data_IF_319879606401
#
_entry.id   IF_319879606401
#
_cell.length_a   1.000
_cell.length_b   1.000
_cell.length_c   1.000
_cell.angle_alpha   90.00
_cell.angle_beta   90.00
_cell.angle_gamma   90.00
#
_symmetry.space_group_name_H-M   'P 1'
#
loop_
_entity.id
_entity.type
_entity.pdbx_description
1 polymer ?
#
# COMPACT_ATOMS: atom_id res chain seq x y z
N UNK A 1 47.91 -23.81 -25.85
CA UNK A 1 47.35 -23.82 -26.45
C UNK A 1 46.01 -24.08 -26.32
N UNK A 2 45.15 -22.97 -27.04
CA UNK A 2 43.69 -22.83 -27.20
C UNK A 2 43.16 -21.57 -26.71
N UNK A 3 43.07 -20.44 -26.57
CA UNK A 3 42.03 -19.42 -26.74
C UNK A 3 40.94 -19.81 -27.02
N UNK A 4 39.28 -19.18 -25.63
CA UNK A 4 38.60 -18.85 -26.29
C UNK A 4 37.89 -17.51 -25.65
N UNK A 5 37.71 -16.98 -26.00
CA UNK A 5 36.82 -15.48 -25.97
C UNK A 5 35.64 -15.58 -26.57
N UNK A 6 34.92 -15.19 -25.80
CA UNK A 6 33.31 -14.85 -26.43
C UNK A 6 32.30 -14.17 -25.42
N UNK A 7 32.19 -13.07 -25.20
CA UNK A 7 31.06 -11.92 -25.71
C UNK A 7 29.85 -12.22 -24.96
N UNK A 8 29.51 -10.98 -24.19
CA UNK A 8 28.55 -10.53 -24.54
C UNK A 8 26.75 -11.20 -24.73
N UNK A 9 26.25 -10.95 -23.89
CA UNK A 9 25.04 -10.01 -23.91
C UNK A 9 23.78 -9.72 -22.75
N UNK A 10 23.57 -8.23 -23.12
CA UNK A 10 22.33 -7.71 -22.62
C UNK A 10 21.48 -7.49 -21.55
N UNK A 11 22.30 -6.51 -20.76
CA UNK A 11 21.11 -5.72 -20.82
C UNK A 11 19.67 -6.07 -19.95
N UNK A 12 19.62 -5.34 -19.00
CA UNK A 12 18.20 -4.76 -18.60
C UNK A 12 16.91 -5.61 -19.00
N UNK A 13 16.55 -6.52 -18.27
CA UNK A 13 14.63 -6.54 -17.56
C UNK A 13 14.32 -6.03 -16.40
N UNK A 14 14.58 -4.83 -15.99
CA UNK A 14 13.14 -4.90 -15.30
C UNK A 14 12.12 -5.03 -15.46
N UNK A 15 11.94 -6.81 -14.66
CA UNK A 15 10.31 -6.83 -15.10
C UNK A 15 9.98 -7.12 -13.40
N UNK A 16 9.45 -5.96 -13.35
CA UNK A 16 8.09 -6.15 -12.17
C UNK A 16 6.93 -6.82 -13.36
N UNK A 17 6.39 -7.97 -13.35
CA UNK A 17 5.11 -8.35 -13.74
C UNK A 17 4.43 -7.61 -12.87
N UNK A 18 4.01 -6.43 -13.22
CA UNK A 18 2.50 -5.95 -12.72
C UNK A 18 1.90 -6.64 -13.74
N UNK A 19 1.17 -7.65 -12.75
CA UNK A 19 -0.29 -8.31 -13.10
C UNK A 19 -1.10 -7.17 -13.15
N UNK A 20 -1.59 -6.48 -14.23
CA UNK A 20 -2.68 -5.69 -14.15
C UNK A 20 -3.86 -6.99 -13.44
N UNK A 21 -3.92 -7.22 -12.24
CA UNK A 21 -5.37 -8.26 -11.82
C UNK A 21 -6.50 -6.94 -11.53
N UNK A 22 -7.45 -7.56 -12.57
CA UNK A 22 -8.60 -7.14 -12.11
C UNK A 22 -9.46 -7.61 -11.37
N UNK A 23 -8.91 -7.62 -9.89
CA UNK A 23 -8.89 -8.16 -9.12
C UNK A 23 -11.19 -7.55 -8.96
N UNK A 24 -11.56 -8.67 -8.75
CA UNK A 24 -13.33 -8.88 -8.03
C UNK A 24 -13.42 -8.39 -6.86
N UNK A 25 -14.18 -7.71 -6.48
CA UNK A 25 -14.46 -6.72 -5.46
C UNK A 25 -14.59 -7.49 -4.18
N UNK A 26 -14.62 -8.95 -3.97
CA UNK A 26 -15.13 -9.32 -3.08
C UNK A 26 -13.93 -10.35 -2.76
N UNK A 27 -12.84 -10.19 -3.17
CA UNK A 27 -11.62 -11.30 -2.71
C UNK A 27 -10.82 -10.90 -1.39
N UNK A 28 -10.97 -11.76 -0.41
CA UNK A 28 -10.05 -11.27 0.81
C UNK A 28 -8.42 -10.48 0.47
N UNK A 29 -8.09 -9.35 0.78
CA UNK A 29 -6.92 -8.31 0.36
C UNK A 29 -5.95 -9.51 0.96
N UNK A 30 -5.22 -9.53 -0.34
CA UNK A 30 -3.54 -10.68 0.16
C UNK A 30 -2.86 -9.69 1.09
N UNK A 31 -1.65 -10.63 1.59
CA UNK A 31 -0.32 -9.37 2.22
C UNK A 31 0.58 -8.84 0.80
N UNK A 32 0.95 -7.17 0.99
CA UNK A 32 1.34 -6.71 0.91
C UNK A 32 1.44 -5.36 0.90
N UNK A 33 2.13 -4.16 -0.39
CA UNK A 33 1.90 -2.79 -0.14
C UNK A 33 0.30 -3.03 -1.55
N UNK A 34 -0.06 -1.11 -0.88
CA UNK A 34 -1.10 -0.87 -1.84
C UNK A 34 -1.29 0.50 -1.85
N UNK A 35 -1.30 1.19 -3.01
CA UNK A 35 -1.75 2.68 -3.16
C UNK A 35 -3.02 2.99 -2.43
N UNK A 36 -3.17 3.76 -1.58
CA UNK A 36 -4.25 4.13 -1.15
C UNK A 36 -4.69 5.56 -0.97
N UNK A 37 -5.91 6.21 -0.90
CA UNK A 37 -6.54 7.61 -1.13
C UNK A 37 -6.74 7.12 0.94
N UNK A 38 -6.30 8.19 1.52
CA UNK A 38 -6.47 8.37 3.05
C UNK A 38 -6.61 9.67 3.09
N UNK A 39 -7.92 9.68 3.25
CA UNK A 39 -8.83 11.10 3.51
C UNK A 39 -9.16 11.04 5.21
N UNK A 40 -7.69 11.83 5.87
CA UNK A 40 -8.25 12.23 7.35
C UNK A 40 -9.37 13.75 7.52
N UNK A 41 -9.69 12.72 8.44
CA UNK A 41 -10.70 13.95 9.32
C UNK A 41 -10.28 14.40 10.83
N UNK A 42 -9.43 15.64 10.71
CA UNK A 42 -10.46 16.47 12.53
C UNK A 42 -11.26 16.97 12.88
N UNK A 43 -11.48 17.42 13.80
CA UNK A 43 -12.43 19.11 14.34
C UNK A 43 -11.89 20.21 13.50
N UNK A 44 -10.87 20.27 13.02
CA UNK A 44 -10.27 21.44 11.79
C UNK A 44 -10.74 21.19 11.09
N UNK A 45 -9.89 20.20 10.30
CA UNK A 45 -9.86 20.11 8.83
C UNK A 45 -9.79 18.66 8.29
N UNK A 46 -10.19 18.51 6.79
CA UNK A 46 -10.00 17.74 6.08
C UNK A 46 -9.04 17.83 5.02
N UNK A 47 -8.13 16.63 5.46
CA UNK A 47 -7.32 16.35 4.12
C UNK A 47 -7.49 14.94 3.02
N UNK A 48 -6.64 15.27 2.00
CA UNK A 48 -7.01 13.62 1.50
C UNK A 48 -5.88 13.42 1.18
N UNK A 49 -4.48 12.53 0.85
CA UNK A 49 -3.47 11.85 0.57
C UNK A 49 -3.43 10.77 -0.26
N UNK A 50 -2.74 10.56 -0.96
CA UNK A 50 -2.17 9.09 -2.08
C UNK A 50 -1.23 8.86 -1.33
N UNK A 51 -1.29 7.76 -0.15
CA UNK A 51 -0.17 7.01 1.03
C UNK A 51 0.11 5.59 0.28
N UNK A 52 1.41 4.65 0.49
CA UNK A 52 1.40 3.61 0.63
C UNK A 52 1.09 2.61 1.95
N UNK A 53 -0.05 2.13 1.97
CA UNK A 53 -0.37 1.05 3.18
C UNK A 53 0.63 -0.36 3.01
N UNK A 54 0.47 -1.12 3.95
CA UNK A 54 0.86 -2.45 3.95
C UNK A 54 -0.53 -3.42 5.13
N UNK A 55 -1.05 -4.50 4.19
CA UNK A 55 -1.64 -5.04 4.14
C UNK A 55 -1.51 -6.50 5.06
N UNK A 56 -2.22 -7.37 5.50
CA UNK A 56 -1.77 -8.47 6.00
C UNK A 56 -3.12 -9.45 6.54
N UNK A 57 -3.49 -10.77 6.47
CA UNK A 57 -4.73 -11.24 6.21
C UNK A 57 -6.25 -10.67 6.10
N UNK A 58 -6.09 -9.50 5.20
CA UNK A 58 -7.45 -8.75 4.95
C UNK A 58 -7.65 -7.35 6.45
N UNK A 59 -6.23 -7.19 6.55
CA UNK A 59 -6.30 -6.25 7.74
C UNK A 59 -5.10 -5.28 7.91
N UNK A 60 -5.28 -3.66 7.59
CA UNK A 60 -4.61 -2.65 7.87
C UNK A 60 -3.51 -2.70 8.79
N UNK A 61 -1.75 -2.91 8.28
CA UNK A 61 -0.92 -3.00 9.31
C UNK A 61 -0.35 -1.68 9.78
N UNK A 62 -0.04 -1.01 8.10
CA UNK A 62 0.69 0.42 8.19
C UNK A 62 0.07 1.98 7.64
N UNK A 63 0.01 2.61 7.93
CA UNK A 63 -0.10 3.81 7.22
C UNK A 63 1.40 4.82 6.49
N UNK A 64 2.03 4.50 5.70
CA UNK A 64 3.22 5.18 5.40
C UNK A 64 3.80 6.90 5.15
N UNK A 65 3.74 7.66 6.14
CA UNK A 65 3.60 8.90 6.02
C UNK A 65 5.44 9.57 5.12
N UNK A 66 5.09 10.88 3.75
CA UNK A 66 6.54 10.85 3.48
C UNK A 66 7.43 11.25 4.33
N UNK A 67 7.36 12.54 5.74
CA UNK A 67 8.23 12.40 6.63
C UNK A 67 8.56 11.84 7.72
N UNK A 68 8.98 10.49 7.09
CA UNK A 68 8.89 9.27 7.65
C UNK A 68 8.79 8.21 9.07
N UNK A 69 7.52 9.10 8.86
CA UNK A 69 6.53 9.08 10.24
C UNK A 69 5.52 7.96 9.91
N UNK A 70 4.98 6.61 10.80
CA UNK A 70 4.09 5.59 10.21
C UNK A 70 2.99 5.82 11.46
N UNK A 71 2.02 5.31 10.89
CA UNK A 71 0.51 5.14 11.93
C UNK A 71 0.24 3.55 11.56
N UNK A 72 0.77 3.21 12.96
CA UNK A 72 0.61 1.50 13.06
C UNK A 72 -0.50 1.13 14.36
N UNK A 73 -0.31 0.10 14.61
CA UNK A 73 -1.57 -0.74 15.53
C UNK A 73 -1.27 0.00 16.73
N UNK A 74 0.08 0.30 17.46
CA UNK A 74 -0.10 1.17 18.38
C UNK A 74 -0.92 2.47 18.76
N UNK A 75 -1.51 2.85 17.92
CA UNK A 75 -2.07 4.53 17.12
C UNK A 75 -3.85 3.84 17.51
N UNK A 76 -4.00 2.59 16.94
CA UNK A 76 -5.38 2.02 16.41
C UNK A 76 -5.83 0.90 16.56
N UNK A 77 -6.92 0.70 16.44
CA UNK A 77 -7.63 -0.72 16.45
C UNK A 77 -7.72 -1.87 14.90
N UNK A 78 -7.26 -2.59 14.77
CA UNK A 78 -6.87 -2.80 13.08
C UNK A 78 -8.10 -3.17 12.64
N UNK A 79 -7.95 -2.49 11.72
CA UNK A 79 -9.18 -2.53 11.32
C UNK A 79 -9.06 -3.15 9.75
N UNK A 80 -10.68 -4.21 9.21
CA UNK A 80 -10.59 -5.24 8.41
C UNK A 80 -11.07 -4.22 7.12
N UNK A 81 -10.72 -4.85 5.73
CA UNK A 81 -11.29 -4.50 4.42
C UNK A 81 -12.09 -4.84 4.14
N UNK A 82 -13.19 -4.34 3.68
CA UNK A 82 -14.29 -4.85 2.90
C UNK A 82 -14.10 -3.81 1.77
N UNK A 83 -14.89 -4.58 0.25
CA UNK A 83 -14.54 -4.29 -0.49
C UNK A 83 -13.62 -2.96 -0.99
N UNK A 84 -11.93 -3.37 -0.89
CA UNK A 84 -10.87 -2.47 -0.69
C UNK A 84 -11.07 -0.85 0.14
N UNK A 85 -12.21 -0.86 1.15
CA UNK A 85 -12.10 0.18 1.83
C UNK A 85 -12.23 -0.17 3.54
N UNK A 86 -11.46 0.46 4.06
CA UNK A 86 -11.70 0.57 5.55
C UNK A 86 -11.51 1.92 6.09
N UNK A 87 -12.40 1.88 7.71
CA UNK A 87 -11.93 3.14 8.24
C UNK A 87 -11.38 3.01 9.67
N UNK A 88 -10.50 4.06 10.01
CA UNK A 88 -10.16 3.33 11.84
C UNK A 88 -10.18 5.00 12.34
N UNK A 89 -10.43 5.11 13.75
CA UNK A 89 -9.72 6.01 14.24
C UNK A 89 -8.44 5.98 14.80
N UNK A 90 -7.77 6.84 15.02
CA UNK A 90 -6.71 7.27 16.46
C UNK A 90 -7.05 7.63 17.22
N UNK A 91 -5.88 7.24 18.41
CA UNK A 91 -5.78 7.58 20.02
C UNK A 91 -6.01 9.23 20.17
N UNK A 92 -5.47 9.97 18.77
CA UNK A 92 -5.90 11.34 18.92
C UNK A 92 -7.23 11.63 18.44
N UNK A 93 -7.96 10.59 17.98
CA UNK A 93 -9.78 10.97 17.69
C UNK A 93 -9.85 11.69 16.19
N UNK A 94 -8.65 11.49 14.92
CA UNK A 94 -8.67 11.15 13.96
C UNK A 94 -9.32 10.59 13.18
N UNK A 95 -10.08 10.72 12.08
CA UNK A 95 -10.87 10.05 11.42
C UNK A 95 -10.29 9.54 10.44
N UNK A 96 -9.90 8.28 9.49
CA UNK A 96 -8.95 8.02 8.05
C UNK A 96 -10.35 7.05 8.13
N UNK A 97 -10.67 7.51 6.29
CA UNK A 97 -11.13 6.99 5.60
C UNK A 97 -10.10 6.12 4.35
N UNK A 98 -9.71 4.95 4.46
CA UNK A 98 -8.93 4.85 3.47
C UNK A 98 -9.17 3.67 2.40
N UNK A 99 -9.24 4.17 0.94
CA UNK A 99 -9.64 3.31 -0.23
C UNK A 99 -8.27 3.19 -0.77
N UNK A 100 -8.34 1.63 -1.58
CA UNK A 100 -7.32 1.10 -2.22
C UNK A 100 -7.59 1.75 -3.55
N UNK A 101 -6.68 2.12 -4.48
CA UNK A 101 -6.16 2.18 -5.43
C UNK A 101 -5.71 1.23 -6.65
N UNK A 102 -4.14 0.52 -6.13
CA UNK A 102 -3.88 -0.38 -6.77
C UNK A 102 -2.93 -0.52 -5.32
N UNK A 103 -2.31 -2.40 -5.90
CA UNK A 103 -1.51 -2.58 -5.54
C UNK A 103 -0.20 -2.03 -5.86
N UNK A 104 0.95 -2.27 -4.69
CA UNK A 104 2.16 -1.50 -5.06
C UNK A 104 1.99 -0.07 -4.50
N UNK A 105 3.73 -0.07 -4.13
CA UNK A 105 3.34 1.82 -3.37
C UNK A 105 2.81 2.72 -4.62
N UNK A 106 2.59 3.64 -3.99
CA UNK A 106 2.59 5.05 -4.66
C UNK A 106 4.02 5.48 -5.46
N UNK A 107 3.45 5.85 -6.28
CA UNK A 107 4.61 6.41 -7.33
C UNK A 107 4.43 8.10 -8.04
#
# INVERSE_FOLDING_TARGET
MKITCLLFCFILIFGCSSTSDSHNLNDQLHDGMYCAKVRVETKEKIKTYKLTITTKNNYLQKINWPSGGWLDRSHYKLPEFYDNETTLIDDRGRKFEIKIIHRGECK
#
